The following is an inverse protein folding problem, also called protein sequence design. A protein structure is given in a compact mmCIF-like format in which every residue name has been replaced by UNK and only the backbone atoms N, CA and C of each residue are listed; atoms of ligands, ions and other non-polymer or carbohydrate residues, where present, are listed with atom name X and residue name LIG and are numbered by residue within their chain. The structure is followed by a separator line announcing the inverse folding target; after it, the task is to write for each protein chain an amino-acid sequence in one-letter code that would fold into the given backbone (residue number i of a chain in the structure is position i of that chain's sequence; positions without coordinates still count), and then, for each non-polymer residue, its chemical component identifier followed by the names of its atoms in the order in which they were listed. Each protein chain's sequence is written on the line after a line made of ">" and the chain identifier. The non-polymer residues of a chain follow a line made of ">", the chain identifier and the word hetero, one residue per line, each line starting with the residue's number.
data_IF_301879579771
#
_entry.id   IF_301879579771
#
_cell.length_a   1.000
_cell.length_b   1.000
_cell.length_c   1.000
_cell.angle_alpha   90.00
_cell.angle_beta   90.00
_cell.angle_gamma   90.00
#
_symmetry.space_group_name_H-M   'P 1'
#
loop_
_entity.id
_entity.type
_entity.pdbx_description
1 polymer ?
#
# COMPACT_ATOMS: atom_id res chain seq x y z
N UNK A 1 -14.13 2.64 -8.36
CA UNK A 1 -13.13 1.81 -7.91
C UNK A 1 -12.93 2.12 -6.34
N UNK A 2 -12.69 1.09 -5.85
CA UNK A 2 -12.22 1.14 -3.99
C UNK A 2 -10.99 1.63 -3.99
N UNK A 3 -10.70 1.53 -2.50
CA UNK A 3 -9.40 2.30 -2.16
C UNK A 3 -8.56 1.45 -2.19
N UNK A 4 -8.26 -0.17 -2.31
CA UNK A 4 -7.21 -0.76 -2.39
C UNK A 4 -7.07 -0.93 -3.63
N UNK A 5 -7.87 -0.84 -4.50
CA UNK A 5 -7.48 -0.40 -6.30
C UNK A 5 -6.74 1.06 -6.56
N UNK A 6 -7.34 1.78 -5.46
CA UNK A 6 -6.75 3.15 -5.59
C UNK A 6 -5.17 3.06 -5.54
N UNK A 7 -5.14 2.06 -4.40
CA UNK A 7 -3.54 2.00 -3.69
C UNK A 7 -2.78 1.38 -4.48
N UNK A 8 -3.37 -0.16 -5.07
CA UNK A 8 -2.06 -0.54 -6.08
C UNK A 8 -2.18 0.10 -7.31
N UNK A 9 -3.12 1.01 -7.96
CA UNK A 9 -2.19 1.71 -8.86
C UNK A 9 -1.52 2.86 -8.44
N UNK A 10 -1.45 3.39 -7.70
CA UNK A 10 -0.85 4.72 -6.96
C UNK A 10 0.52 4.16 -6.48
N UNK A 11 0.66 2.87 -5.88
CA UNK A 11 1.91 2.45 -5.37
C UNK A 11 2.59 1.17 -6.73
N UNK A 12 2.13 1.26 -7.75
CA UNK A 12 2.31 -0.01 -8.44
C UNK A 12 3.97 -0.01 -9.29
N UNK A 13 4.30 1.18 -9.30
CA UNK A 13 5.76 1.98 -9.81
C UNK A 13 6.68 0.96 -8.44
N UNK A 14 6.01 1.76 -7.35
CA UNK A 14 6.80 1.44 -5.71
C UNK A 14 6.99 -0.12 -6.02
N UNK A 15 6.11 -1.03 -6.06
CA UNK A 15 5.86 -1.97 -5.86
C UNK A 15 7.19 -2.97 -6.50
N UNK A 16 7.00 -2.43 -7.92
CA UNK A 16 7.81 -3.34 -9.02
C UNK A 16 9.45 -2.94 -8.78
N UNK A 17 9.85 -1.56 -8.28
CA UNK A 17 11.08 -1.48 -7.81
C UNK A 17 11.79 -2.11 -6.95
N UNK A 18 10.92 -2.04 -5.73
CA UNK A 18 11.29 -2.45 -4.63
C UNK A 18 11.39 -3.46 -4.04
N UNK A 19 10.03 -4.58 -4.93
CA UNK A 19 10.41 -6.32 -4.54
C UNK A 19 10.93 -6.71 -6.16
N UNK A 20 11.98 -7.54 -5.39
CA UNK A 20 12.83 -8.40 -6.18
C UNK A 20 11.78 -9.59 -6.13
N UNK A 21 12.38 -10.24 -7.10
CA UNK A 21 11.47 -11.35 -7.25
C UNK A 21 11.39 -12.34 -6.31
N UNK A 22 12.70 -12.14 -5.42
CA UNK A 22 12.81 -13.05 -4.23
C UNK A 22 12.07 -12.60 -2.64
N UNK A 23 11.46 -11.50 -2.86
CA UNK A 23 10.84 -11.16 -1.76
C UNK A 23 9.35 -11.98 -1.92
N UNK A 24 8.63 -12.33 -0.77
CA UNK A 24 7.53 -13.29 -0.44
C UNK A 24 6.85 -11.86 -0.35
N UNK A 25 5.42 -11.46 -1.16
CA UNK A 25 5.01 -10.65 -0.95
C UNK A 25 3.82 -10.71 0.14
N UNK A 26 3.52 -10.81 1.43
CA UNK A 26 2.91 -11.28 2.70
C UNK A 26 2.47 -9.71 2.43
N UNK A 27 0.80 -9.72 3.28
CA UNK A 27 0.02 -8.55 3.36
C UNK A 27 0.43 -7.50 4.66
N UNK A 28 1.38 -7.94 4.91
CA UNK A 28 2.02 -7.80 6.77
C UNK A 28 3.18 -6.54 6.10
N UNK A 29 4.15 -7.29 4.66
CA UNK A 29 5.08 -6.56 4.16
C UNK A 29 4.30 -5.58 3.28
N UNK A 30 3.64 -6.01 2.45
CA UNK A 30 2.73 -4.29 1.92
C UNK A 30 2.18 -3.51 2.51
N UNK A 31 1.62 -3.87 3.61
CA UNK A 31 1.17 -2.74 4.25
C UNK A 31 2.24 -1.98 4.94
N UNK A 32 3.52 -2.75 5.64
CA UNK A 32 4.77 -1.61 5.81
C UNK A 32 5.09 -0.97 5.17
N UNK A 33 5.19 -1.35 3.56
CA UNK A 33 5.56 -0.66 2.62
C UNK A 33 4.77 0.68 2.58
N UNK A 34 3.26 0.41 2.18
CA UNK A 34 2.37 1.64 2.29
C UNK A 34 2.80 2.90 3.15
N UNK A 35 2.43 2.05 4.48
CA UNK A 35 2.46 2.89 5.51
C UNK A 35 3.72 3.57 5.60
N UNK A 36 4.79 3.06 5.17
CA UNK A 36 6.05 3.87 5.54
C UNK A 36 6.35 4.99 4.40
N UNK A 37 5.76 4.67 3.36
CA UNK A 37 5.78 5.50 2.22
C UNK A 37 4.92 6.43 2.42
N UNK A 38 3.81 6.76 3.14
CA UNK A 38 2.61 7.67 3.77
C UNK A 38 3.21 8.23 4.94
N UNK A 39 4.14 8.03 5.62
CA UNK A 39 4.39 8.34 6.79
C UNK A 39 4.87 9.80 7.23
N UNK A 40 5.59 10.52 5.67
CA UNK A 40 5.92 11.60 5.38
C UNK A 40 4.81 12.79 5.51
N UNK A 41 3.85 12.23 4.83
CA UNK A 41 2.62 12.93 4.39
C UNK A 41 1.64 12.97 5.96
N UNK A 42 1.79 11.99 6.42
CA UNK A 42 1.05 11.81 7.94
C UNK A 42 1.74 13.40 8.66
N UNK A 43 3.02 13.17 8.85
CA UNK A 43 4.08 14.76 9.63
C UNK A 43 3.26 15.65 9.45
N UNK A 44 3.32 16.12 7.92
CA UNK A 44 2.90 17.05 7.49
C UNK A 44 1.59 17.71 7.42
N UNK A 45 0.30 16.23 7.24
CA UNK A 45 -0.37 16.63 7.58
C UNK A 45 -1.76 16.72 9.12
N UNK A 46 -2.60 17.55 9.50
CA UNK A 46 -3.26 17.40 10.79
C UNK A 46 -4.81 17.52 10.39
N UNK A 47 -5.07 16.93 11.62
CA UNK A 47 -6.83 17.19 11.67
C UNK A 47 -7.61 16.05 10.96
N UNK A 48 -8.07 16.74 10.24
CA UNK A 48 -9.41 16.08 9.32
C UNK A 48 -8.57 15.06 8.27
N UNK A 49 -7.59 15.30 7.87
CA UNK A 49 -6.76 14.29 6.71
C UNK A 49 -5.79 13.46 7.25
N UNK A 50 -5.32 13.83 8.26
CA UNK A 50 -4.45 12.26 9.08
C UNK A 50 -5.37 11.82 9.73
N UNK A 51 -6.20 12.26 10.01
CA UNK A 51 -7.45 11.36 10.94
C UNK A 51 -8.07 10.33 9.29
N UNK A 52 -8.82 10.65 8.54
CA UNK A 52 -9.26 10.34 6.87
C UNK A 52 -8.13 9.26 7.03
N UNK A 53 -6.18 9.51 6.24
CA UNK A 53 -5.78 8.36 5.95
C UNK A 53 -5.46 7.73 6.96
N UNK A 54 -5.53 7.71 7.96
CA UNK A 54 -4.69 6.81 9.08
C UNK A 54 -5.66 5.38 9.07
N UNK A 55 -7.40 6.04 9.14
CA UNK A 55 -8.44 5.25 8.64
C UNK A 55 -8.40 4.23 7.86
N UNK A 56 -8.07 5.33 6.68
CA UNK A 56 -7.76 4.23 5.29
C UNK A 56 -6.62 3.11 5.31
N UNK A 57 -5.75 3.81 6.00
CA UNK A 57 -5.01 2.75 6.32
C UNK A 57 -5.41 1.62 7.23
N UNK A 58 -5.58 1.85 7.87
CA UNK A 58 -6.32 0.52 8.71
C UNK A 58 -7.41 -0.18 8.58
N UNK A 59 -8.08 0.40 8.01
CA UNK A 59 -9.68 -0.69 7.21
C UNK A 59 -8.91 -0.94 5.79
N UNK A 60 -8.10 -0.78 5.19
CA UNK A 60 -7.31 -1.39 3.87
C UNK A 60 -7.74 -3.13 4.14
N UNK A 61 -8.12 -3.53 2.86
CA UNK A 61 -7.50 -5.00 2.92
C UNK A 61 -6.29 -5.35 2.29
N UNK A 62 -5.42 -5.66 3.21
CA UNK A 62 -3.88 -5.62 2.68
C UNK A 62 -3.75 -7.21 1.90
N UNK A 63 -4.48 -8.18 2.23
CA UNK A 63 -4.63 -9.62 1.66
C UNK A 63 -5.25 -9.36 0.39
N UNK A 64 -6.04 -8.36 0.01
CA UNK A 64 -6.29 -8.29 -1.73
C UNK A 64 -5.20 -7.27 -2.13
N UNK A 65 -4.36 -6.58 -1.77
CA UNK A 65 -3.57 -5.99 -1.97
C UNK A 65 -2.30 -6.63 -2.34
N UNK A 66 -1.70 -7.46 -1.52
CA UNK A 66 -0.92 -8.51 -1.91
C UNK A 66 -1.04 -9.30 -2.98
N UNK A 67 -2.01 -9.79 -3.10
CA UNK A 67 -2.43 -10.68 -3.61
C UNK A 67 -2.75 -10.34 -4.98
N UNK A 68 -3.41 -9.21 -5.40
CA UNK A 68 -3.40 -8.61 -7.19
C UNK A 68 -1.95 -8.25 -7.53
N UNK A 69 -0.93 -7.48 -6.15
CA UNK A 69 0.26 -7.74 -6.60
C UNK A 69 1.53 -8.28 -7.25
N UNK A 70 1.12 -9.08 -6.29
CA UNK A 70 1.88 -10.62 -6.91
C UNK A 70 0.78 -11.28 -8.39
N UNK A 71 0.05 -11.23 -8.33
CA UNK A 71 -0.64 -11.54 -9.87
C UNK A 71 -0.04 -10.98 -10.58
N UNK A 72 0.15 -9.49 -10.29
CA UNK A 72 0.83 -8.51 -11.99
C UNK A 72 2.13 -9.00 -12.19
N UNK A 73 2.80 -9.58 -10.37
CA UNK A 73 4.37 -9.68 -10.81
C UNK A 73 4.27 -10.87 -11.46
N UNK A 74 3.29 -11.94 -11.36
CA UNK A 74 3.41 -12.89 -12.17
C UNK A 74 2.67 -12.84 -14.13
N UNK A 75 2.73 -12.03 -14.27
CA UNK A 75 1.99 -11.62 -15.79
C UNK A 75 3.48 -10.67 -16.59
#
# INVERSE_FOLDING_TARGET
>A
MNIEQICIASFKSMFVERLEDRVELTPKYVEMLVKEHCEPYMIVTQGFTHDLLANALDSMDWDYIAYHITQDRKS
#
